data_IF_440841333326
#
_entry.id   IF_440841333326
#
_cell.length_a   1.000
_cell.length_b   1.000
_cell.length_c   1.000
_cell.angle_alpha   90.00
_cell.angle_beta   90.00
_cell.angle_gamma   90.00
#
_symmetry.space_group_name_H-M   'P 1'
#
loop_
_entity.id
_entity.type
_entity.pdbx_description
1 polymer ?
#
# COMPACT_ATOMS: atom_id res chain seq x y z
N UNK A 1 18.08 -26.31 21.81
CA UNK A 1 16.79 -25.84 21.90
C UNK A 1 15.80 -25.60 20.98
N UNK A 2 14.71 -26.37 20.53
CA UNK A 2 13.84 -26.51 19.55
C UNK A 2 12.91 -24.70 19.25
N UNK A 3 13.63 -24.28 18.74
CA UNK A 3 13.32 -22.78 18.29
C UNK A 3 12.09 -22.31 17.72
N UNK A 4 10.97 -23.02 17.59
CA UNK A 4 9.51 -23.45 16.87
C UNK A 4 8.68 -23.70 17.72
N UNK A 5 7.18 -23.45 17.72
CA UNK A 5 6.35 -24.34 17.95
C UNK A 5 5.68 -25.88 17.98
N UNK A 6 5.55 -26.52 18.48
CA UNK A 6 5.60 -27.77 18.54
C UNK A 6 4.42 -28.68 17.78
N UNK A 7 3.11 -27.61 18.11
CA UNK A 7 1.57 -27.64 17.82
C UNK A 7 1.48 -27.61 16.48
N UNK A 8 1.06 -27.77 15.35
CA UNK A 8 1.13 -27.73 14.07
C UNK A 8 0.43 -26.80 13.51
N UNK A 9 -1.16 -26.21 14.33
CA UNK A 9 -1.75 -25.05 14.48
C UNK A 9 -1.10 -23.91 14.55
N UNK A 10 -0.34 -23.92 15.26
CA UNK A 10 0.91 -22.80 16.28
C UNK A 10 1.90 -22.65 15.33
N UNK A 11 2.44 -23.72 14.84
CA UNK A 11 3.35 -23.70 13.50
C UNK A 11 3.26 -23.13 12.29
N UNK A 12 2.06 -23.33 11.76
CA UNK A 12 1.13 -23.24 11.27
C UNK A 12 0.79 -21.46 10.57
N UNK A 13 0.35 -20.72 11.80
CA UNK A 13 -0.12 -19.38 12.57
C UNK A 13 1.54 -18.68 12.75
N UNK A 14 2.36 -19.25 13.55
CA UNK A 14 4.15 -18.91 12.86
C UNK A 14 4.60 -18.52 11.92
N UNK A 15 4.42 -19.54 10.63
CA UNK A 15 4.38 -19.19 9.22
C UNK A 15 3.80 -18.02 8.64
N UNK A 16 2.61 -17.73 8.72
CA UNK A 16 1.81 -17.04 8.13
C UNK A 16 1.81 -15.84 8.82
N UNK A 17 2.36 -15.29 9.94
CA UNK A 17 3.05 -13.96 10.79
C UNK A 17 4.55 -14.01 10.41
N UNK A 18 4.98 -14.90 9.74
CA UNK A 18 6.61 -14.34 9.71
C UNK A 18 6.55 -14.39 7.88
N UNK A 19 5.44 -14.55 7.29
CA UNK A 19 5.26 -14.23 5.91
C UNK A 19 4.88 -13.05 5.51
N UNK A 20 3.57 -12.75 6.35
CA UNK A 20 3.26 -11.23 6.63
C UNK A 20 4.25 -10.21 7.11
N UNK A 21 5.54 -10.64 8.21
CA UNK A 21 6.32 -9.89 8.22
C UNK A 21 7.39 -9.34 7.12
N UNK A 22 7.71 -10.99 6.29
CA UNK A 22 8.79 -10.51 5.72
C UNK A 22 8.08 -10.28 4.24
N UNK A 23 6.88 -10.91 3.65
CA UNK A 23 6.31 -10.42 2.62
C UNK A 23 6.34 -11.18 1.51
N UNK A 24 7.18 -11.96 1.79
CA UNK A 24 7.28 -13.55 0.66
C UNK A 24 8.07 -14.45 1.81
N UNK A 25 7.61 -15.72 0.99
CA UNK A 25 8.23 -17.54 1.56
C UNK A 25 10.02 -17.32 1.17
N UNK A 26 10.32 -16.32 0.44
CA UNK A 26 12.55 -16.31 0.02
C UNK A 26 12.50 -15.76 1.33
N UNK A 27 11.74 -14.76 1.30
CA UNK A 27 12.48 -13.92 1.99
C UNK A 27 12.36 -14.24 4.33
N UNK A 28 11.26 -15.39 4.04
CA UNK A 28 11.21 -16.11 5.46
C UNK A 28 12.62 -16.74 5.54
N UNK A 29 12.64 -17.73 4.53
CA UNK A 29 13.85 -18.78 4.47
C UNK A 29 14.94 -17.99 4.51
N UNK A 30 15.08 -17.11 3.68
CA UNK A 30 16.57 -16.24 3.93
C UNK A 30 16.66 -15.98 5.61
N UNK A 31 15.44 -15.11 5.95
CA UNK A 31 15.67 -14.88 7.46
C UNK A 31 16.44 -16.19 8.63
N UNK A 32 15.76 -17.23 8.28
CA UNK A 32 16.05 -18.18 8.73
C UNK A 32 17.30 -19.00 8.68
N UNK A 33 17.68 -18.42 7.71
CA UNK A 33 19.06 -19.42 6.92
C UNK A 33 19.18 -20.63 6.20
N UNK A 34 17.34 -20.94 5.95
CA UNK A 34 16.84 -22.35 5.71
C UNK A 34 17.07 -22.97 6.19
N UNK A 35 16.43 -22.55 7.96
CA UNK A 35 16.99 -23.37 9.04
C UNK A 35 15.06 -24.09 9.26
N UNK A 36 14.57 -23.06 8.49
CA UNK A 36 12.81 -24.09 8.87
C UNK A 36 12.57 -25.21 8.36
N UNK A 37 11.97 -26.00 9.50
CA UNK A 37 11.82 -27.20 9.55
C UNK A 37 9.94 -27.49 8.19
N UNK A 38 10.60 -27.02 7.35
CA UNK A 38 9.58 -26.91 6.04
C UNK A 38 9.70 -26.79 4.57
N UNK A 39 9.82 -27.62 3.62
CA UNK A 39 9.66 -27.38 2.47
C UNK A 39 9.46 -26.07 1.85
N UNK A 40 10.15 -25.64 1.01
CA UNK A 40 8.69 -24.14 0.18
C UNK A 40 8.23 -24.52 -0.55
N UNK A 41 7.54 -25.45 -0.92
CA UNK A 41 6.21 -26.30 -1.49
C UNK A 41 5.12 -26.29 -0.33
N UNK A 42 5.36 -26.87 0.58
CA UNK A 42 4.94 -27.30 1.72
C UNK A 42 4.35 -25.58 2.46
N UNK A 43 5.00 -24.87 2.77
CA UNK A 43 5.00 -23.47 2.86
C UNK A 43 4.11 -23.13 2.13
N UNK A 44 4.28 -22.80 0.90
CA UNK A 44 3.05 -22.06 0.09
C UNK A 44 2.08 -23.05 0.03
N UNK A 45 1.72 -24.07 0.05
CA UNK A 45 0.80 -24.85 0.93
C UNK A 45 -0.57 -24.87 1.84
N UNK A 46 0.68 -24.00 2.82
CA UNK A 46 -0.07 -24.09 4.29
C UNK A 46 -0.61 -22.56 4.09
N UNK A 47 0.36 -21.58 3.12
CA UNK A 47 -0.90 -20.25 3.17
C UNK A 47 -2.14 -20.35 1.89
N UNK A 48 -2.26 -20.95 1.06
CA UNK A 48 -3.38 -21.48 0.60
C UNK A 48 -4.45 -22.29 1.19
N UNK A 49 -4.20 -22.90 2.06
CA UNK A 49 -5.15 -23.80 2.98
C UNK A 49 -5.77 -22.90 3.47
N UNK A 50 -4.90 -21.29 4.63
CA UNK A 50 -5.05 -20.79 5.93
C UNK A 50 -6.15 -19.80 4.81
N UNK A 51 -6.06 -19.87 3.73
CA UNK A 51 -6.60 -18.52 2.87
C UNK A 51 -6.32 -17.35 2.50
N UNK A 52 -4.32 -17.40 2.43
CA UNK A 52 -3.46 -16.06 2.55
C UNK A 52 -3.40 -15.12 1.14
N UNK A 53 -3.79 -14.62 0.80
CA UNK A 53 -3.35 -13.84 -0.39
C UNK A 53 -2.09 -13.50 -0.39
N UNK A 54 -1.35 -14.23 -1.60
CA UNK A 54 0.27 -13.91 -1.60
C UNK A 54 0.70 -12.76 -2.27
N UNK A 55 1.61 -11.87 -2.33
CA UNK A 55 2.00 -11.20 -2.57
C UNK A 55 2.44 -11.00 -3.93
N UNK A 56 2.10 -9.66 -4.79
CA UNK A 56 2.42 -9.75 -6.12
C UNK A 56 3.78 -10.02 -7.11
N UNK A 57 4.34 -10.40 -5.74
CA UNK A 57 6.19 -10.86 -5.97
C UNK A 57 6.40 -10.34 -5.53
N UNK A 58 8.24 -9.86 -5.65
CA UNK A 58 9.19 -8.73 -5.08
C UNK A 58 8.99 -7.26 -6.00
N UNK A 59 8.34 -6.65 -5.34
CA UNK A 59 8.30 -5.52 -5.45
C UNK A 59 8.15 -4.22 -4.62
N UNK A 60 9.11 -5.06 -3.48
CA UNK A 60 9.68 -3.99 -2.63
C UNK A 60 10.81 -2.87 -2.74
N UNK A 61 10.96 -2.65 -4.04
CA UNK A 61 11.87 -1.76 -4.46
C UNK A 61 11.23 -0.31 -5.04
N UNK A 62 10.17 -0.75 -4.97
CA UNK A 62 9.15 0.50 -5.74
C UNK A 62 8.94 1.47 -4.52
N UNK A 63 8.96 1.24 -3.33
CA UNK A 63 8.56 2.10 -2.01
C UNK A 63 10.31 2.73 -2.05
N UNK A 64 11.26 2.59 -2.43
CA UNK A 64 12.41 2.67 -2.63
C UNK A 64 12.70 3.75 -3.57
N UNK A 65 11.90 3.37 -5.10
CA UNK A 65 11.80 4.28 -6.19
C UNK A 65 10.93 5.74 -5.81
N UNK A 66 9.51 5.33 -5.22
CA UNK A 66 8.94 6.57 -5.26
C UNK A 66 9.58 7.48 -4.15
N UNK A 67 10.62 6.85 -3.05
CA UNK A 67 10.76 7.66 -1.87
C UNK A 67 12.05 8.75 -2.62
N UNK A 68 12.73 7.94 -3.75
CA UNK A 68 14.08 8.77 -4.21
C UNK A 68 13.24 9.53 -4.98
N UNK A 69 12.17 9.25 -6.12
CA UNK A 69 11.38 10.37 -6.77
C UNK A 69 10.70 11.33 -6.16
N UNK A 70 10.37 11.28 -5.14
CA UNK A 70 10.09 12.38 -3.94
C UNK A 70 11.22 13.15 -3.82
N UNK A 71 12.33 12.65 -3.07
CA UNK A 71 13.33 13.56 -2.42
C UNK A 71 14.12 14.53 -4.20
N UNK A 72 13.67 13.68 -5.46
CA UNK A 72 14.11 14.44 -6.14
C UNK A 72 13.56 15.50 -6.19
N UNK A 73 12.25 15.81 -6.30
CA UNK A 73 10.88 16.80 -6.46
C UNK A 73 11.21 17.69 -5.53
N UNK A 74 11.28 17.28 -4.29
CA UNK A 74 11.55 17.92 -3.15
C UNK A 74 12.84 18.98 -3.00
N UNK A 75 13.93 18.05 -3.85
CA UNK A 75 15.29 19.11 -3.34
C UNK A 75 15.33 19.49 -4.29
N UNK A 76 14.50 19.70 -5.73
CA UNK A 76 14.73 19.65 -7.12
C UNK A 76 16.54 20.08 -7.27
N UNK A 77 17.23 19.06 -7.34
CA UNK A 77 18.70 18.85 -7.34
C UNK A 77 18.97 17.59 -8.55
N UNK A 78 20.33 17.72 -9.16
CA UNK A 78 20.08 16.66 -10.36
C UNK A 78 19.89 15.33 -9.78
N UNK A 79 19.81 14.70 -10.66
CA UNK A 79 19.62 12.88 -10.41
C UNK A 79 20.67 12.58 -10.11
N UNK A 80 22.03 12.43 -10.83
CA UNK A 80 23.31 11.79 -10.63
C UNK A 80 23.66 12.45 -8.81
N UNK A 81 23.31 13.94 -8.92
CA UNK A 81 23.66 14.09 -7.43
C UNK A 81 22.80 13.56 -6.01
N UNK A 82 21.85 13.37 -6.46
CA UNK A 82 20.74 13.02 -5.67
C UNK A 82 21.04 11.31 -5.34
N UNK A 83 21.43 10.73 -6.68
CA UNK A 83 21.86 9.02 -6.47
C UNK A 83 23.01 8.79 -5.87
N UNK A 84 23.93 9.30 -6.14
CA UNK A 84 25.14 9.43 -5.56
C UNK A 84 24.92 9.62 -3.81
N UNK A 85 24.39 10.28 -2.87
CA UNK A 85 23.98 10.75 -2.30
C UNK A 85 22.82 9.80 -1.30
N UNK A 86 22.44 8.41 -2.77
CA UNK A 86 21.93 7.74 -1.43
C UNK A 86 22.73 6.85 -0.53
N UNK A 87 21.79 6.29 0.28
CA UNK A 87 22.70 5.51 0.99
C UNK A 87 23.16 4.28 0.61
N UNK A 88 23.65 3.29 1.01
CA UNK A 88 24.36 2.22 0.54
C UNK A 88 23.48 0.78 0.50
N UNK A 89 22.47 0.38 1.28
CA UNK A 89 20.96 0.28 1.28
C UNK A 89 20.01 0.12 0.41
N UNK A 90 20.51 1.77 -0.76
CA UNK A 90 19.15 1.52 -1.62
C UNK A 90 19.84 0.38 -2.59
N UNK A 91 18.76 0.26 -3.01
CA UNK A 91 19.30 -1.39 -3.77
C UNK A 91 18.61 -1.26 -5.59
N UNK A 92 18.09 -0.27 -5.64
CA UNK A 92 17.54 0.21 -7.06
C UNK A 92 18.35 0.97 -7.77
N UNK A 93 18.51 0.35 -9.07
CA UNK A 93 20.32 0.81 -10.47
C UNK A 93 19.25 2.22 -10.64
N UNK A 94 19.99 3.08 -10.75
CA UNK A 94 19.98 4.48 -11.79
C UNK A 94 18.97 4.05 -12.96
N UNK A 95 19.34 2.81 -14.20
CA UNK A 95 18.80 2.50 -15.08
C UNK A 95 17.39 2.32 -15.04
N UNK A 96 17.03 1.46 -13.63
CA UNK A 96 15.75 1.22 -13.27
C UNK A 96 14.33 2.52 -12.93
N UNK A 97 15.47 3.35 -12.45
CA UNK A 97 14.74 4.41 -12.32
C UNK A 97 14.52 5.83 -13.21
N UNK A 98 15.67 5.73 -13.86
CA UNK A 98 15.32 6.27 -15.80
C UNK A 98 14.62 5.67 -16.33
N UNK A 99 14.07 4.66 -16.36
CA UNK A 99 13.43 4.00 -17.31
C UNK A 99 11.87 4.01 -16.59
N UNK A 100 11.63 4.12 -15.23
CA UNK A 100 10.05 4.60 -14.37
C UNK A 100 10.00 6.01 -14.96
N UNK A 101 11.40 6.99 -15.06
CA UNK A 101 11.22 8.14 -15.57
C UNK A 101 10.45 8.91 -16.27
N UNK A 102 10.96 7.93 -18.02
CA UNK A 102 10.79 7.81 -18.95
C UNK A 102 9.42 7.26 -19.22
N UNK A 103 8.70 6.32 -18.65
CA UNK A 103 7.41 5.76 -18.71
C UNK A 103 6.53 6.72 -17.63
N UNK A 104 7.12 7.73 -16.95
CA UNK A 104 5.83 8.71 -16.47
C UNK A 104 5.96 9.95 -16.95
N UNK A 105 7.49 10.28 -18.20
CA UNK A 105 7.45 11.59 -19.16
C UNK A 105 5.83 10.75 -20.22
N UNK A 106 6.30 9.74 -20.99
CA UNK A 106 5.14 8.98 -21.95
C UNK A 106 4.30 8.87 -21.38
N UNK A 107 3.89 9.36 -20.00
CA UNK A 107 2.27 8.45 -19.26
C UNK A 107 2.12 7.25 -19.73
N UNK A 108 2.88 6.55 -19.38
CA UNK A 108 2.74 5.14 -19.72
C UNK A 108 2.70 4.25 -18.41
N UNK A 109 1.91 3.33 -17.81
CA UNK A 109 2.16 2.91 -16.59
C UNK A 109 2.26 1.74 -16.81
N UNK A 110 3.28 0.40 -16.36
CA UNK A 110 3.20 -0.70 -16.01
C UNK A 110 2.96 -1.96 -15.43
N UNK A 111 2.90 -0.99 -13.80
CA UNK A 111 2.34 -1.83 -12.81
C UNK A 111 0.83 -1.66 -12.43
N UNK A 112 0.59 -2.46 -11.65
CA UNK A 112 -0.81 -2.60 -10.95
C UNK A 112 -0.43 -2.42 -9.77
N UNK A 113 -1.52 -1.55 -9.13
CA UNK A 113 -1.88 -1.64 -7.53
C UNK A 113 -2.94 -1.36 -6.86
N UNK A 114 -3.37 -1.95 -5.46
CA UNK A 114 -4.94 -1.42 -5.08
C UNK A 114 -4.84 -0.73 -3.77
N UNK A 115 -5.40 0.02 -4.34
CA UNK A 115 -5.90 1.53 -2.59
C UNK A 115 -6.97 1.29 -2.20
N UNK A 116 -7.29 1.20 -0.57
CA UNK A 116 -8.69 1.03 -0.60
C UNK A 116 -9.12 2.24 0.76
N UNK A 117 -9.61 2.78 0.20
CA UNK A 117 -10.97 4.14 1.29
C UNK A 117 -11.68 3.32 2.12
N UNK A 118 -11.34 2.63 3.53
CA UNK A 118 -12.16 2.32 4.07
C UNK A 118 -13.15 3.02 4.96
N UNK A 119 -14.24 3.25 4.84
CA UNK A 119 -15.23 4.05 5.81
C UNK A 119 -15.99 2.75 6.82
N UNK A 120 -16.33 3.81 8.46
CA UNK A 120 -17.17 3.39 8.93
C UNK A 120 -18.70 2.65 8.80
N UNK A 121 -18.92 2.25 9.24
CA UNK A 121 -20.63 1.84 9.76
C UNK A 121 -20.92 3.55 9.81
N UNK A 122 -20.57 4.21 10.77
CA UNK A 122 -21.60 5.73 11.45
C UNK A 122 -21.23 6.19 10.14
N UNK A 123 -20.15 6.56 9.73
CA UNK A 123 -19.74 7.59 8.77
C UNK A 123 -19.60 7.43 7.65
N UNK A 124 -20.19 7.70 6.39
CA UNK A 124 -19.47 8.10 5.00
C UNK A 124 -18.05 8.83 5.11
N UNK A 125 -18.00 10.09 5.91
CA UNK A 125 -17.14 11.07 5.81
C UNK A 125 -15.92 10.83 6.70
N UNK A 126 -15.91 9.30 7.22
CA UNK A 126 -14.21 9.23 8.15
C UNK A 126 -13.89 8.11 7.54
N UNK A 127 -12.65 8.03 7.16
CA UNK A 127 -12.23 6.64 6.47
C UNK A 127 -10.40 6.54 7.37
N UNK A 128 -10.58 5.00 7.50
CA UNK A 128 -9.40 4.59 7.96
C UNK A 128 -8.18 4.99 7.80
N UNK A 129 -7.44 5.55 8.17
CA UNK A 129 -6.10 5.87 7.58
C UNK A 129 -5.06 5.40 9.23
N UNK A 130 -3.56 5.27 8.46
CA UNK A 130 -3.02 4.89 9.35
C UNK A 130 -1.52 5.19 9.13
N UNK A 131 -0.45 5.43 10.02
CA UNK A 131 0.92 5.60 9.46
C UNK A 131 1.61 3.85 9.12
N UNK A 132 2.37 4.72 8.45
CA UNK A 132 3.29 3.80 7.61
C UNK A 132 4.35 3.86 8.45
N UNK A 133 4.57 2.25 9.12
CA UNK A 133 5.83 1.76 9.37
C UNK A 133 6.77 0.61 8.76
N UNK A 134 6.38 0.34 7.59
CA UNK A 134 7.26 -0.51 6.85
C UNK A 134 8.12 -0.45 6.29
N UNK A 135 8.71 -0.85 7.11
CA UNK A 135 10.48 -1.13 6.86
C UNK A 135 11.06 0.12 6.22
N UNK A 136 11.28 1.32 7.22
CA UNK A 136 12.36 2.42 6.11
C UNK A 136 13.70 1.82 6.89
N UNK A 137 14.69 1.13 6.25
CA UNK A 137 15.91 1.02 7.12
C UNK A 137 16.16 2.30 7.49
N UNK A 138 16.90 2.45 8.97
CA UNK A 138 17.02 4.26 9.58
C UNK A 138 18.23 4.52 8.71
N UNK A 139 19.11 3.79 7.68
CA UNK A 139 20.16 4.32 7.02
C UNK A 139 19.74 5.07 5.88
N UNK A 140 18.84 5.11 5.69
CA UNK A 140 17.97 5.44 4.30
C UNK A 140 17.04 7.18 4.17
N UNK A 141 17.02 7.92 4.96
CA UNK A 141 16.27 9.35 5.22
C UNK A 141 15.37 9.56 4.69
N UNK A 142 14.32 8.54 4.79
CA UNK A 142 12.86 8.86 4.46
C UNK A 142 11.93 9.19 5.49
N UNK A 143 11.19 10.17 5.41
CA UNK A 143 10.08 10.77 6.45
C UNK A 143 9.26 9.83 6.53
N UNK A 144 9.60 9.12 7.81
CA UNK A 144 8.56 7.96 8.95
C UNK A 144 7.72 8.53 9.23
N UNK A 145 6.68 7.74 8.94
CA UNK A 145 5.33 8.07 9.83
C UNK A 145 4.39 8.74 9.20
N UNK A 146 4.35 8.61 7.78
CA UNK A 146 3.67 9.34 6.91
C UNK A 146 2.39 8.77 6.91
N UNK A 147 1.40 9.55 6.65
CA UNK A 147 -0.43 9.21 6.72
C UNK A 147 -0.81 8.29 5.51
N UNK A 148 -1.30 6.70 5.64
CA UNK A 148 -1.35 6.59 4.36
C UNK A 148 -3.00 5.73 4.66
N UNK A 149 -3.62 5.44 3.62
CA UNK A 149 -4.58 4.11 3.43
C UNK A 149 -4.31 2.99 3.48
N UNK A 150 -4.59 2.00 3.58
CA UNK A 150 -4.30 0.91 2.98
C UNK A 150 -4.42 0.29 1.82
N UNK A 151 -3.41 -0.04 0.96
CA UNK A 151 -2.56 -0.11 -0.35
C UNK A 151 -1.51 -1.14 -0.52
N UNK A 152 -1.97 -1.63 -1.57
CA UNK A 152 -0.44 -2.73 -1.85
C UNK A 152 -0.46 -3.30 -3.54
N UNK A 153 0.37 -3.78 -4.03
CA UNK A 153 0.89 -4.38 -5.14
C UNK A 153 -0.24 -5.52 -5.38
N UNK A 154 -0.25 -5.41 -6.77
CA UNK A 154 -1.43 -6.67 -7.40
C UNK A 154 -0.82 -6.45 -8.77
N UNK A 155 -0.94 -8.35 -9.10
CA UNK A 155 -0.83 -8.65 -10.47
C UNK A 155 -1.88 -8.58 -11.33
N UNK A 156 -1.56 -7.77 -12.34
CA UNK A 156 -2.41 -7.60 -13.66
C UNK A 156 -3.52 -8.45 -13.90
N UNK A 157 -3.51 -10.09 -13.15
CA UNK A 157 -4.33 -11.13 -13.86
C UNK A 157 -4.97 -11.25 -12.42
N UNK A 158 -4.66 -10.99 -11.72
CA UNK A 158 -5.67 -10.68 -10.42
C UNK A 158 -6.80 -10.33 -10.33
N UNK A 159 -7.78 -11.45 -10.05
CA UNK A 159 -9.18 -10.65 -9.69
C UNK A 159 -9.11 -9.51 -8.71
N UNK A 160 -9.70 -8.81 -8.76
CA UNK A 160 -9.97 -7.66 -7.78
C UNK A 160 -10.86 -7.74 -6.39
N UNK A 161 -11.41 -8.46 -6.31
CA UNK A 161 -11.42 -9.62 -5.26
C UNK A 161 -10.28 -10.03 -4.51
N UNK A 162 -9.54 -10.64 -5.18
CA UNK A 162 -8.43 -11.01 -4.67
C UNK A 162 -7.23 -10.27 -4.42
N UNK A 163 -7.22 -8.84 -5.23
CA UNK A 163 -5.98 -7.78 -4.82
C UNK A 163 -6.78 -7.02 -3.81
N UNK A 164 -8.14 -6.63 -3.35
CA UNK A 164 -9.08 -5.98 -2.17
C UNK A 164 -7.97 -7.29 -1.06
N UNK A 165 -8.67 -8.18 -0.86
CA UNK A 165 -8.58 -9.72 -0.23
C UNK A 165 -6.95 -9.48 0.69
N UNK A 166 -5.68 -9.11 -0.53
CA UNK A 166 -4.49 -9.09 0.05
C UNK A 166 -4.17 -7.54 0.84
N UNK A 167 -4.46 -6.70 0.39
CA UNK A 167 -4.94 -5.55 1.09
C UNK A 167 -5.22 -5.56 2.28
N UNK A 168 -6.76 -5.77 2.23
CA UNK A 168 -7.20 -6.32 3.87
C UNK A 168 -6.26 -7.10 4.69
N UNK A 169 -6.17 -8.05 4.30
CA UNK A 169 -5.22 -9.06 4.94
C UNK A 169 -3.69 -8.93 5.39
N UNK A 170 -3.34 -7.91 4.49
CA UNK A 170 -1.79 -7.23 4.76
C UNK A 170 -1.84 -5.95 5.23
N UNK A 171 -2.52 -4.87 5.78
CA UNK A 171 -2.88 -3.84 6.18
C UNK A 171 -4.20 -3.34 7.09
N UNK A 172 -5.08 -4.55 7.02
CA UNK A 172 -6.24 -4.28 7.88
C UNK A 172 -6.24 -4.92 9.01
N UNK A 173 -6.69 -6.06 8.81
CA UNK A 173 -6.76 -7.73 9.43
C UNK A 173 -5.77 -8.55 9.88
N UNK A 174 -4.63 -8.01 9.55
CA UNK A 174 -3.46 -8.95 9.88
C UNK A 174 -3.21 -9.98 10.93
N UNK A 175 -3.50 -9.84 12.23
CA UNK A 175 -4.22 -10.69 13.22
C UNK A 175 -5.14 -11.67 13.10
N UNK A 176 -6.12 -11.14 12.38
CA UNK A 176 -7.33 -11.88 11.97
C UNK A 176 -7.35 -12.92 11.08
N UNK A 177 -6.80 -12.86 10.13
CA UNK A 177 -6.08 -13.72 8.92
C UNK A 177 -4.35 -14.55 9.70
N UNK A 178 -3.76 -14.11 10.70
CA UNK A 178 -3.00 -14.91 11.02
C UNK A 178 -3.72 -15.75 12.12
N UNK A 179 -4.96 -15.40 12.50
CA UNK A 179 -5.63 -16.62 13.70
C UNK A 179 -6.89 -17.23 12.25
N UNK A 180 -6.91 -17.39 11.12
CA UNK A 180 -7.32 -17.82 10.31
C UNK A 180 -9.09 -16.91 9.53
N UNK A 181 -9.37 -15.87 9.98
CA UNK A 181 -10.60 -15.48 9.42
C UNK A 181 -9.99 -13.98 9.03
N UNK A 182 -10.88 -13.62 7.61
CA UNK A 182 -10.71 -12.73 7.16
C UNK A 182 -12.33 -11.84 6.95
N UNK A 183 -13.01 -10.88 7.51
CA UNK A 183 -14.31 -10.70 7.38
C UNK A 183 -14.78 -10.44 5.63
N UNK A 184 -15.77 -11.30 5.44
CA UNK A 184 -16.10 -11.06 4.20
C UNK A 184 -17.06 -10.07 4.24
N UNK A 185 -16.54 -8.70 3.48
CA UNK A 185 -16.92 -7.56 3.55
C UNK A 185 -16.33 -6.68 2.10
N UNK A 186 -15.90 -8.17 1.22
CA UNK A 186 -15.76 -7.18 -0.60
C UNK A 186 -16.91 -7.62 -1.52
N UNK A 187 -17.18 -6.70 -1.99
CA UNK A 187 -18.21 -6.60 -2.44
C UNK A 187 -18.31 -7.43 -3.86
N UNK A 188 -19.27 -8.48 -4.34
CA UNK A 188 -19.23 -9.03 -5.55
C UNK A 188 -18.33 -7.65 -6.82
N UNK A 189 -17.95 -8.33 -7.52
CA UNK A 189 -17.70 -7.44 -8.72
C UNK A 189 -17.21 -5.74 -8.53
N UNK A 190 -16.11 -6.31 -7.39
CA UNK A 190 -15.47 -4.71 -7.11
C UNK A 190 -15.47 -3.77 -8.44
N UNK A 191 -16.09 -2.27 -8.16
CA UNK A 191 -15.57 -1.38 -9.59
C UNK A 191 -14.26 -0.58 -9.08
N UNK A 192 -13.55 0.11 -9.31
CA UNK A 192 -13.05 1.23 -8.53
C UNK A 192 -13.90 2.28 -9.15
N UNK A 193 -13.59 3.21 -7.83
CA UNK A 193 -14.33 4.79 -8.32
C UNK A 193 -13.24 5.70 -9.03
N UNK A 194 -11.97 5.42 -8.88
CA UNK A 194 -10.97 5.92 -9.26
C UNK A 194 -9.68 5.15 -9.70
N UNK A 195 -9.13 5.54 -10.64
CA UNK A 195 -7.59 5.21 -11.50
C UNK A 195 -6.67 6.64 -10.83
N UNK A 196 -5.61 6.45 -10.05
CA UNK A 196 -4.82 6.96 -10.07
C UNK A 196 -3.08 6.45 -10.19
N UNK A 197 -2.65 7.25 -11.38
CA UNK A 197 -1.43 6.78 -11.66
C UNK A 197 -0.09 7.64 -10.89
N UNK A 198 0.96 7.09 -10.33
CA UNK A 198 1.40 7.17 -9.32
C UNK A 198 2.92 6.53 -9.90
N UNK A 199 3.90 7.31 -10.12
CA UNK A 199 5.13 7.28 -10.69
C UNK A 199 4.56 5.70 -12.68
N UNK A 200 5.19 4.66 -12.57
CA UNK A 200 4.80 3.65 -13.31
C UNK A 200 3.51 2.80 -12.92
N UNK A 201 2.70 3.37 -11.71
CA UNK A 201 1.95 2.50 -11.55
C UNK A 201 0.65 2.86 -11.54
N UNK A 202 -0.39 1.75 -11.87
CA UNK A 202 -1.91 2.65 -11.99
C UNK A 202 -2.45 1.80 -10.62
N UNK A 203 -2.81 2.83 -9.69
CA UNK A 203 -3.72 2.22 -8.39
C UNK A 203 -5.20 2.55 -8.41
N UNK A 204 -5.49 1.19 -8.74
CA UNK A 204 -7.50 1.08 -8.37
C UNK A 204 -7.49 1.07 -7.44
N UNK A 205 -8.56 2.36 -6.89
CA UNK A 205 -9.16 2.84 -5.67
C UNK A 205 -10.64 2.10 -5.65
N UNK A 206 -10.81 1.68 -4.64
CA UNK A 206 -12.02 1.29 -4.04
C UNK A 206 -12.49 1.58 -2.82
N UNK A 207 -13.66 1.66 -2.66
CA UNK A 207 -14.26 1.74 -1.59
C UNK A 207 -15.19 0.96 -0.97
N UNK A 208 -14.49 0.48 0.78
CA UNK A 208 -15.20 -0.58 1.49
C UNK A 208 -15.70 0.09 2.51
N UNK A 209 -17.40 0.09 2.75
CA UNK A 209 -17.99 0.17 4.12
C UNK A 209 -18.33 -0.79 4.73
N UNK A 210 -17.26 -0.52 6.15
CA UNK A 210 -17.58 -1.49 6.89
C UNK A 210 -18.62 -1.84 8.07
N UNK A 211 -19.34 -3.37 8.11
CA UNK A 211 -20.12 -3.43 9.15
C UNK A 211 -19.90 -2.97 10.56
N UNK A 212 -20.58 -2.55 10.99
CA UNK A 212 -20.71 -2.11 12.55
C UNK A 212 -19.87 -2.94 13.32
N UNK A 213 -19.85 -4.52 13.29
CA UNK A 213 -18.95 -5.40 13.89
C UNK A 213 -17.05 -5.31 13.97
N UNK A 214 -17.14 -4.42 12.48
CA UNK A 214 -15.53 -4.67 12.37
C UNK A 214 -15.27 -3.02 12.08
N UNK A 215 -16.30 -2.36 12.69
CA UNK A 215 -15.66 -0.45 12.09
C UNK A 215 -14.88 0.05 13.67
N UNK A 216 -14.42 -0.96 14.82
CA UNK A 216 -13.91 -0.64 16.16
C UNK A 216 -12.44 -0.62 15.55
N UNK A 217 -11.26 0.51 16.22
CA UNK A 217 -10.39 0.72 15.84
C UNK A 217 -9.13 -0.34 16.30
N UNK A 218 -9.91 -0.74 17.58
CA UNK A 218 -8.45 -2.08 18.30
C UNK A 218 -9.25 -3.61 17.10
N UNK A 219 -9.69 -3.19 16.57
CA UNK A 219 -9.49 -4.37 15.58
C UNK A 219 -9.02 -4.70 14.22
N UNK A 220 -8.23 -3.38 14.42
CA UNK A 220 -7.17 -3.15 13.26
C UNK A 220 -5.90 -3.99 13.66
N UNK A 221 -5.38 -4.11 12.49
CA UNK A 221 -3.68 -5.11 12.78
C UNK A 221 -2.95 -4.39 11.27
N UNK A 222 -1.97 -4.81 11.62
CA UNK A 222 -0.49 -4.63 10.23
C UNK A 222 0.64 -4.34 10.88
N UNK A 223 1.55 -5.21 9.82
CA UNK A 223 3.01 -4.94 10.07
C UNK A 223 3.64 -3.40 9.34
N UNK A 224 2.57 -2.61 8.76
CA UNK A 224 3.08 -1.80 7.46
C UNK A 224 2.03 -0.42 8.42
N UNK A 225 1.40 -0.45 8.62
CA UNK A 225 0.63 0.42 9.78
C UNK A 225 0.27 0.08 10.90
N UNK A 226 0.51 1.49 11.38
CA UNK A 226 -0.03 1.79 12.90
C UNK A 226 -1.00 2.85 13.03
N UNK A 227 -0.74 3.10 14.08
CA UNK A 227 -1.52 4.03 14.84
C UNK A 227 -3.16 4.50 14.40
N UNK A 228 -4.22 3.49 13.82
CA UNK A 228 -4.85 3.49 13.05
C UNK A 228 -5.81 3.88 13.42
N UNK A 229 -6.65 5.32 12.82
CA UNK A 229 -7.63 6.44 12.85
C UNK A 229 -8.34 6.72 11.70
N UNK A 230 -9.82 6.98 11.92
CA UNK A 230 -10.60 7.46 11.26
C UNK A 230 -10.37 9.37 10.61
N UNK A 231 -9.79 9.60 9.94
CA UNK A 231 -9.80 10.98 9.27
C UNK A 231 -11.01 11.02 8.94
N UNK A 232 -11.41 12.74 9.33
CA UNK A 232 -12.76 13.16 8.77
C UNK A 232 -12.52 13.77 7.41
N UNK A 233 -12.95 13.69 6.37
CA UNK A 233 -12.71 14.41 5.34
C UNK A 233 -12.94 15.80 4.73
N UNK A 234 -14.14 15.95 5.42
CA UNK A 234 -15.02 17.30 4.72
C UNK A 234 -14.00 18.47 5.53
N UNK A 235 -12.56 18.19 6.67
CA UNK A 235 -12.06 19.10 7.17
C UNK A 235 -10.96 19.48 6.14
N UNK A 236 -11.13 20.27 4.86
CA UNK A 236 -10.36 20.54 4.08
C UNK A 236 -9.17 21.15 4.74
N UNK A 237 -9.33 22.48 5.44
CA UNK A 237 -8.34 23.15 5.64
C UNK A 237 -7.16 22.51 6.17
N UNK A 238 -7.59 21.25 7.42
CA UNK A 238 -6.64 20.60 7.79
C UNK A 238 -5.99 19.45 6.91
N UNK A 239 -6.78 18.90 5.78
CA UNK A 239 -6.53 18.09 4.62
C UNK A 239 -5.47 18.89 4.28
N UNK A 240 -5.39 20.11 3.78
CA UNK A 240 -3.96 20.95 2.77
C UNK A 240 -3.35 21.12 3.55
N UNK A 241 -3.45 21.55 4.92
CA UNK A 241 -2.10 21.70 6.35
C UNK A 241 -1.27 20.67 6.20
N UNK A 242 -2.62 19.56 6.36
CA UNK A 242 -0.96 18.11 6.55
C UNK A 242 -1.11 17.58 5.54
N UNK A 243 -1.17 18.57 4.53
CA UNK A 243 -0.95 17.62 2.88
C UNK A 243 0.55 16.86 2.89
N UNK A 244 1.91 17.35 3.37
CA UNK A 244 3.34 16.43 3.62
C UNK A 244 3.00 15.56 4.21
N UNK A 245 2.19 15.66 5.08
CA UNK A 245 2.37 14.47 5.92
C UNK A 245 1.64 13.34 5.29
N UNK A 246 0.99 13.35 4.18
CA UNK A 246 0.59 11.64 3.81
C UNK A 246 1.32 11.31 2.62
N UNK A 247 1.15 10.19 2.37
CA UNK A 247 2.25 9.10 1.64
C UNK A 247 1.71 9.90 0.13
N UNK A 248 2.82 9.83 -1.08
CA UNK A 248 1.89 10.34 -2.38
C UNK A 248 0.93 9.27 -2.56
N UNK A 249 -0.06 9.78 -3.52
CA UNK A 249 -1.46 9.50 -3.89
C UNK A 249 -2.25 9.24 -3.10
N UNK A 250 -2.12 9.44 -1.73
CA UNK A 250 -3.14 9.48 -0.41
C UNK A 250 -3.82 10.65 -0.47
N UNK A 251 -3.60 11.77 -0.78
CA UNK A 251 -4.45 13.29 -1.00
C UNK A 251 -5.20 13.23 -2.07
N UNK A 252 -4.16 12.68 -2.97
CA UNK A 252 -5.52 12.62 -4.36
C UNK A 252 -6.63 11.47 -3.98
N UNK A 253 -6.51 10.81 -3.44
CA UNK A 253 -7.43 9.46 -3.40
C UNK A 253 -8.43 9.81 -2.52
N UNK A 254 -8.21 10.93 -1.67
CA UNK A 254 -9.06 11.43 -0.40
C UNK A 254 -9.79 12.27 -1.37
N UNK A 255 -8.95 12.94 -1.75
CA UNK A 255 -9.81 14.25 -2.87
C UNK A 255 -10.59 13.60 -4.00
N UNK A 256 -10.28 12.52 -4.37
CA UNK A 256 -11.31 11.60 -5.54
C UNK A 256 -12.47 11.31 -4.66
N UNK A 257 -12.02 10.46 -3.54
CA UNK A 257 -13.65 9.96 -3.05
C UNK A 257 -14.17 11.04 -2.88
N UNK A 258 -14.01 12.59 -2.25
CA UNK A 258 -15.02 13.24 -1.50
C UNK A 258 -15.46 13.98 -3.04
N UNK A 259 -14.93 14.07 -4.25
CA UNK A 259 -16.05 14.18 -5.27
C UNK A 259 -16.73 13.13 -5.56
N UNK A 260 -16.32 11.85 -5.72
CA UNK A 260 -16.98 10.79 -5.64
C UNK A 260 -17.82 10.60 -5.17
N UNK A 261 -18.16 11.38 -3.29
CA UNK A 261 -19.54 11.10 -2.85
C UNK A 261 -20.65 12.35 -3.16
N UNK A 262 -19.90 13.54 -3.28
CA UNK A 262 -20.86 14.59 -3.80
C UNK A 262 -21.31 14.28 -5.45
N UNK A 263 -20.70 13.33 -6.49
CA UNK A 263 -21.33 12.84 -7.03
C UNK A 263 -22.48 11.92 -6.81
N UNK A 264 -21.94 11.13 -6.21
CA UNK A 264 -23.52 10.11 -5.28
C UNK A 264 -24.24 11.22 -5.00
N UNK A 265 -24.22 11.83 -3.74
CA UNK A 265 -25.28 12.57 -3.19
C UNK A 265 -26.11 13.15 -4.59
N UNK A 266 -25.77 13.91 -5.70
CA UNK A 266 -26.56 14.38 -6.63
C UNK A 266 -27.00 13.44 -7.78
N UNK A 267 -26.97 12.19 -7.17
CA UNK A 267 -27.38 10.76 -8.06
C UNK A 267 -26.87 11.07 -9.24
N UNK A 268 -25.90 11.11 -9.25
CA UNK A 268 -24.55 11.79 -10.72
C UNK A 268 -24.22 10.27 -11.27
N UNK A 269 -25.04 9.49 -12.60
CA UNK A 269 -23.71 8.26 -12.55
C UNK A 269 -22.78 8.82 -12.91
N UNK A 270 -21.24 8.60 -13.11
CA UNK A 270 -19.91 8.82 -13.09
C UNK A 270 -18.84 7.30 -13.61
N UNK A 271 -18.14 7.28 -14.32
CA UNK A 271 -16.90 6.96 -14.68
C UNK A 271 -15.89 7.17 -13.81
N UNK A 272 -15.79 6.10 -13.54
CA UNK A 272 -14.11 5.93 -12.42
C UNK A 272 -13.12 6.96 -12.48
N UNK A 273 -13.02 7.78 -11.66
CA UNK A 273 -11.91 9.19 -12.19
C UNK A 273 -10.71 8.74 -12.29
N UNK A 274 -10.09 9.33 -13.57
CA UNK A 274 -8.77 9.42 -13.76
C UNK A 274 -8.11 10.82 -13.03
N UNK A 275 -6.70 10.33 -12.75
CA UNK A 275 -6.01 10.95 -12.07
C UNK A 275 -4.27 10.56 -12.54
N UNK A 276 -3.70 11.19 -12.29
CA UNK A 276 -2.31 11.61 -11.83
C UNK A 276 -1.97 12.30 -10.80
N UNK A 277 -0.94 11.56 -9.71
CA UNK A 277 -0.71 12.06 -8.70
C UNK A 277 0.36 13.49 -8.83
N UNK A 278 0.17 14.50 -7.85
CA UNK A 278 1.08 15.61 -8.34
C UNK A 278 2.94 15.21 -8.86
N UNK A 279 2.75 13.96 -8.43
CA UNK A 279 4.41 13.46 -8.34
C UNK A 279 4.62 13.67 -9.79
N UNK A 280 3.50 12.58 -10.60
CA UNK A 280 4.03 12.12 -11.62
C UNK A 280 3.56 13.42 -13.13
N UNK A 281 3.35 14.99 -12.32
CA UNK A 281 2.98 16.08 -13.17
C UNK A 281 4.54 16.70 -12.86
N UNK A 282 5.50 17.08 -11.60
CA UNK A 282 6.50 17.53 -11.62
C UNK A 282 7.18 16.54 -12.51
N UNK A 283 7.28 14.99 -12.27
CA UNK A 283 8.11 14.28 -12.94
C UNK A 283 8.25 14.12 -14.77
N UNK A 284 6.84 15.14 -14.84
CA UNK A 284 6.62 15.05 -16.56
C UNK A 284 7.17 16.36 -17.28
N UNK A 285 6.61 17.34 -16.13
CA UNK A 285 6.99 19.20 -16.23
C UNK A 285 8.09 19.32 -15.78
N UNK A 286 9.35 19.84 -16.39
CA UNK A 286 10.19 20.33 -15.93
C UNK A 286 10.39 21.64 -15.18
N UNK A 287 9.25 21.75 -14.15
CA UNK A 287 8.57 22.99 -13.57
C UNK A 287 8.86 22.88 -11.68
N UNK A 288 8.87 23.88 -11.29
CA UNK A 288 9.56 23.65 -9.60
C UNK A 288 8.60 23.18 -8.76
N UNK A 289 8.89 22.88 -7.84
CA UNK A 289 8.44 22.31 -6.54
C UNK A 289 7.10 22.39 -5.94
N UNK A 290 6.31 21.13 -5.68
CA UNK A 290 4.85 21.24 -5.25
C UNK A 290 4.94 21.57 -3.70
N UNK A 291 5.82 21.15 -2.90
CA UNK A 291 6.36 21.25 -1.63
C UNK A 291 6.52 22.41 -0.79
N UNK A 292 6.79 23.53 -1.42
CA UNK A 292 6.57 24.88 -1.34
C UNK A 292 4.96 25.84 -1.11
#
# INVERSE_FOLDING_TARGET
MLKFPRKEKEFNKYLVREYFMCGSVDEVLRKHSYGLPISYANYQRILDKWGIVKAAGPNSKISEVLDFLTKLVEKNVPFEYLYKRMPPSFKTSAATIYRILGYVKEGVTRRIATGLIITSYSSRKKILVGEDISKPRMELGKPFGSISIPMGFSRKVDPREEAILRVLQQEVFTESAIEGGVPDIIPARPKPFMFLDIADVRVEVFHIRLPKRFSKLGGFSSFKLTGFKYLDIEDTKKLEKERQKFRVGVFEAIAGFRKCQGLLNRNLAFNPLQYKSSLNYFLASERGNPFE
#
